data_IF_643915000111
#
_entry.id   IF_643915000111
#
_cell.length_a   1.000
_cell.length_b   1.000
_cell.length_c   1.000
_cell.angle_alpha   90.00
_cell.angle_beta   90.00
_cell.angle_gamma   90.00
#
_symmetry.space_group_name_H-M   'P 1'
#
loop_
_entity.id
_entity.type
_entity.pdbx_description
1 polymer ?
#
# COMPACT_ATOMS: atom_id res chain seq x y z
N UNK A 1 11.91 15.03 -2.29
CA UNK A 1 13.10 14.40 -1.79
C UNK A 1 13.31 12.90 -2.28
N UNK A 2 12.44 11.91 -2.67
CA UNK A 2 11.89 10.48 -2.89
C UNK A 2 12.65 10.14 -4.51
N UNK A 3 12.98 11.55 -5.15
CA UNK A 3 13.47 11.38 -6.52
C UNK A 3 15.36 11.09 -6.46
N UNK A 4 15.45 11.74 -5.13
CA UNK A 4 17.13 11.72 -5.20
C UNK A 4 17.38 11.14 -3.43
N UNK A 5 18.30 10.25 -3.46
CA UNK A 5 18.33 9.54 -2.10
C UNK A 5 18.91 7.96 -2.35
N UNK A 6 19.56 7.59 -1.28
CA UNK A 6 19.79 5.93 -0.91
C UNK A 6 18.57 5.37 -0.89
N UNK A 7 18.61 4.16 -1.87
CA UNK A 7 17.46 3.44 -1.61
C UNK A 7 18.27 2.20 -1.24
N UNK A 8 17.69 1.74 0.08
CA UNK A 8 18.25 0.28 0.71
C UNK A 8 16.44 -0.57 0.09
N UNK A 9 16.93 -1.79 -0.34
CA UNK A 9 15.90 -2.58 -0.71
C UNK A 9 16.05 -4.47 0.47
N UNK A 10 15.00 -4.28 1.37
CA UNK A 10 14.87 -5.47 1.93
C UNK A 10 14.03 -6.59 1.56
N UNK A 11 14.61 -7.53 1.31
CA UNK A 11 13.82 -8.83 0.38
C UNK A 11 12.60 -8.90 1.63
N UNK A 12 11.47 -9.85 1.67
CA UNK A 12 10.40 -10.32 2.58
C UNK A 12 10.49 -11.50 2.64
N UNK A 13 11.63 -12.35 1.46
CA UNK A 13 11.76 -13.72 1.74
C UNK A 13 10.48 -14.48 0.81
N UNK A 14 9.08 -13.48 0.47
CA UNK A 14 7.97 -13.99 0.03
C UNK A 14 8.08 -13.64 -1.98
N UNK A 15 7.64 -14.26 -2.74
CA UNK A 15 7.29 -13.88 -3.90
C UNK A 15 5.64 -13.91 -4.57
N UNK A 16 5.47 -12.69 -5.70
CA UNK A 16 4.09 -12.56 -6.12
C UNK A 16 4.32 -12.78 -7.95
N UNK A 17 4.07 -13.63 -8.05
CA UNK A 17 3.77 -14.51 -9.39
C UNK A 17 5.41 -14.51 -10.21
N UNK A 18 6.06 -15.12 -9.97
CA UNK A 18 7.49 -15.73 -9.28
C UNK A 18 8.85 -14.21 -9.37
N UNK A 19 7.72 -12.69 -9.21
CA UNK A 19 9.02 -12.06 -8.89
C UNK A 19 9.04 -11.69 -7.29
N UNK A 20 10.70 -11.42 -6.74
CA UNK A 20 10.32 -10.96 -5.18
C UNK A 20 9.76 -10.04 -4.79
N UNK A 21 9.32 -10.09 -3.54
CA UNK A 21 8.85 -9.04 -2.94
C UNK A 21 9.88 -8.19 -1.78
N UNK A 22 9.39 -6.83 -2.33
CA UNK A 22 10.46 -5.92 -1.09
C UNK A 22 10.01 -5.17 -0.50
N UNK A 23 10.77 -4.57 0.45
CA UNK A 23 10.41 -3.28 1.18
C UNK A 23 12.01 -2.52 0.80
N UNK A 24 11.11 -1.13 0.73
CA UNK A 24 11.96 -0.57 0.02
C UNK A 24 12.13 0.85 1.35
N UNK A 25 13.05 0.75 1.18
CA UNK A 25 13.44 2.56 2.55
C UNK A 25 14.43 3.70 1.71
N UNK A 26 14.38 4.87 1.72
CA UNK A 26 14.38 6.02 0.95
C UNK A 26 15.34 6.66 2.08
N UNK A 27 15.92 7.12 2.33
CA UNK A 27 17.07 7.23 3.70
C UNK A 27 16.30 7.21 4.76
N UNK A 28 16.42 6.18 4.95
CA UNK A 28 15.69 5.45 6.56
C UNK A 28 14.27 5.64 6.42
N UNK A 29 13.41 6.86 5.55
CA UNK A 29 12.11 6.62 5.40
C UNK A 29 11.39 4.94 4.79
N UNK A 30 10.51 4.72 5.63
CA UNK A 30 9.79 3.46 4.20
C UNK A 30 8.65 4.13 3.55
N UNK A 31 9.40 3.72 1.96
CA UNK A 31 8.69 4.10 0.97
C UNK A 31 7.08 3.81 1.13
N UNK A 32 6.62 2.36 1.00
CA UNK A 32 5.61 1.76 1.01
C UNK A 32 4.63 2.51 2.06
N UNK A 33 5.03 3.03 3.30
CA UNK A 33 4.21 3.42 4.44
C UNK A 33 3.68 5.05 3.90
N UNK A 34 4.68 6.04 3.05
CA UNK A 34 4.67 6.93 2.47
C UNK A 34 3.85 6.79 1.48
N UNK A 35 3.77 5.98 0.35
CA UNK A 35 2.54 6.15 -0.57
C UNK A 35 0.94 5.55 0.27
N UNK A 36 1.08 4.93 0.94
CA UNK A 36 0.15 4.54 2.02
C UNK A 36 -0.97 5.46 2.58
N UNK A 37 -0.05 6.63 3.59
CA UNK A 37 -0.24 7.04 3.95
C UNK A 37 -0.49 8.93 3.02
N UNK A 38 -0.78 8.75 1.87
CA UNK A 38 -1.30 9.29 1.01
C UNK A 38 -2.30 9.21 0.19
N UNK A 39 -2.42 8.13 0.58
CA UNK A 39 -3.87 7.37 -0.16
C UNK A 39 -3.54 6.69 -1.75
N UNK A 40 -2.28 6.77 -2.45
CA UNK A 40 -1.53 6.54 -3.66
C UNK A 40 -1.11 4.37 -3.63
N UNK A 41 -1.32 3.92 -2.08
CA UNK A 41 -1.19 3.04 -2.20
C UNK A 41 -1.99 1.56 -1.17
N UNK A 42 -2.18 0.58 -1.56
CA UNK A 42 -2.73 -0.31 -0.12
C UNK A 42 -1.78 -1.15 0.22
N UNK A 43 -2.63 -1.50 1.67
CA UNK A 43 -1.50 -2.22 2.63
C UNK A 43 -1.15 -3.44 2.01
N UNK A 44 -0.36 -4.30 1.78
CA UNK A 44 0.16 -5.72 1.31
C UNK A 44 0.67 -6.56 2.28
N UNK A 45 -0.23 -6.47 3.62
CA UNK A 45 0.21 -6.93 4.55
C UNK A 45 0.29 -8.72 4.58
N UNK A 46 -0.07 -9.14 3.54
CA UNK A 46 0.09 -10.75 3.14
C UNK A 46 1.54 -10.94 3.45
N UNK A 47 2.40 -10.25 2.67
CA UNK A 47 3.54 -10.28 2.66
C UNK A 47 5.02 -9.76 4.05
N UNK A 48 3.94 -9.23 4.89
CA UNK A 48 4.84 -8.45 6.04
C UNK A 48 4.32 -9.86 7.10
N UNK A 49 4.56 -11.17 7.06
CA UNK A 49 3.84 -12.08 8.06
C UNK A 49 5.03 -12.03 9.49
N UNK A 50 6.52 -11.88 8.57
CA UNK A 50 7.80 -11.79 9.48
C UNK A 50 7.83 -10.80 9.93
N UNK A 51 7.09 -9.38 9.76
CA UNK A 51 7.44 -7.69 10.72
C UNK A 51 6.17 -7.46 10.55
N UNK A 52 5.19 -7.97 11.42
CA UNK A 52 4.04 -7.77 12.49
C UNK A 52 3.62 -6.31 12.84
N UNK A 53 4.73 -5.32 12.98
CA UNK A 53 4.90 -3.99 13.45
C UNK A 53 4.97 -3.30 12.19
N UNK A 54 5.59 -3.37 10.96
CA UNK A 54 5.56 -2.60 9.77
C UNK A 54 3.94 -3.06 9.46
N UNK A 55 3.35 -4.25 9.75
CA UNK A 55 2.37 -3.94 9.00
C UNK A 55 1.17 -3.75 9.34
N UNK A 56 1.13 -3.67 11.24
CA UNK A 56 0.44 -2.66 11.82
C UNK A 56 0.27 -0.88 11.24
N UNK A 57 1.73 -0.36 11.12
CA UNK A 57 1.99 0.80 10.91
C UNK A 57 1.15 0.92 9.34
N UNK A 58 0.88 0.35 8.76
CA UNK A 58 0.97 0.29 7.10
C UNK A 58 -0.72 0.16 7.13
N UNK A 59 -1.84 -0.56 8.33
CA UNK A 59 -2.87 -0.62 8.27
C UNK A 59 -3.01 1.17 8.96
N UNK A 60 -2.57 1.20 9.88
CA UNK A 60 -2.85 2.50 10.66
C UNK A 60 -2.71 3.89 9.84
N UNK A 61 -2.08 3.87 9.14
CA UNK A 61 -1.26 4.80 7.59
C UNK A 61 -2.82 4.70 6.62
N UNK A 62 -3.32 3.74 6.10
CA UNK A 62 -4.03 3.19 5.23
C UNK A 62 -5.75 3.73 5.89
N UNK A 63 -5.78 3.87 7.18
CA UNK A 63 -7.22 4.28 7.97
C UNK A 63 -7.30 5.48 7.92
N UNK A 64 -5.53 6.01 8.14
CA UNK A 64 -5.73 8.08 8.23
C UNK A 64 -6.38 8.06 6.61
N UNK A 65 -5.17 7.32 6.32
CA UNK A 65 -6.00 7.93 4.41
C UNK A 65 -7.07 8.23 4.21
N UNK A 66 -7.78 6.73 4.07
CA UNK A 66 -9.17 6.47 3.71
C UNK A 66 -9.67 7.81 5.00
N UNK A 67 -9.93 7.82 6.15
CA UNK A 67 -10.74 8.62 6.95
C UNK A 67 -10.43 9.94 6.67
N UNK A 68 -9.10 10.33 5.92
CA UNK A 68 -9.00 11.92 5.44
C UNK A 68 -9.25 12.09 4.36
N UNK A 69 -9.44 11.07 3.35
CA UNK A 69 -9.82 10.64 1.74
C UNK A 69 -8.75 11.54 1.27
N UNK A 70 -7.61 11.23 1.45
CA UNK A 70 -6.67 11.25 0.57
C UNK A 70 -6.28 10.57 -0.62
N UNK A 71 -5.74 11.16 -1.21
CA UNK A 71 -5.51 10.29 -3.20
C UNK A 71 -6.46 9.39 -3.51
N UNK A 72 -6.54 8.48 -4.11
CA UNK A 72 -7.52 7.61 -4.16
C UNK A 72 -8.96 7.42 -3.16
N UNK A 73 -8.48 7.91 -2.44
CA UNK A 73 -9.61 7.56 -1.33
C UNK A 73 -10.80 9.41 -1.00
N UNK A 74 -10.24 10.18 -2.19
CA UNK A 74 -11.09 11.81 -2.24
C UNK A 74 -12.33 11.43 -3.03
N UNK A 75 -12.50 10.29 -3.73
CA UNK A 75 -13.76 9.73 -4.15
C UNK A 75 -14.63 8.65 -3.70
N UNK A 76 -15.47 7.97 -4.96
CA UNK A 76 -15.74 6.57 -4.35
C UNK A 76 -14.76 5.31 -4.26
N UNK A 77 -14.57 4.49 -3.52
CA UNK A 77 -13.30 4.04 -3.63
C UNK A 77 -13.71 2.35 -3.12
N UNK A 78 -13.43 1.54 -3.68
CA UNK A 78 -13.81 -0.20 -3.78
C UNK A 78 -13.08 -0.92 -3.67
N UNK A 79 -11.38 -1.11 -3.44
CA UNK A 79 -10.77 -1.80 -2.79
C UNK A 79 -10.32 -2.70 -4.09
N UNK A 80 -9.03 -2.67 -5.17
CA UNK A 80 -8.53 -3.51 -6.11
C UNK A 80 -9.07 -4.98 -6.33
N UNK A 81 -8.76 -5.72 -5.28
CA UNK A 81 -9.04 -7.09 -5.11
C UNK A 81 -10.15 -7.39 -5.04
N UNK A 82 -11.42 -6.72 -4.19
CA UNK A 82 -13.10 -6.74 -4.15
C UNK A 82 -13.51 -6.56 -6.17
N UNK A 83 -12.68 -5.31 -6.63
CA UNK A 83 -12.76 -4.96 -7.76
C UNK A 83 -12.35 -6.27 -9.14
N UNK A 84 -11.30 -6.98 -8.57
CA UNK A 84 -10.55 -7.32 -9.31
C UNK A 84 -11.20 -9.61 -9.59
N UNK A 85 -12.20 -8.96 -8.86
CA UNK A 85 -13.08 -10.23 -8.73
C UNK A 85 -14.63 -10.07 -9.01
N UNK A 86 -15.18 -8.67 -9.68
CA UNK A 86 -16.15 -8.47 -10.12
C UNK A 86 -17.08 -7.72 -9.16
N UNK A 87 -16.96 -7.38 -8.27
CA UNK A 87 -17.35 -6.18 -7.89
C UNK A 87 -17.37 -4.96 -8.24
N UNK A 88 -18.51 -4.04 -7.85
CA UNK A 88 -18.34 -2.95 -9.27
C UNK A 88 -19.10 -1.71 -8.29
N UNK A 89 -18.23 -0.20 -8.54
CA UNK A 89 -19.26 0.54 -8.17
C UNK A 89 -20.48 0.95 -8.39
N UNK A 90 -21.69 1.12 -7.38
CA UNK A 90 -23.13 1.84 -8.09
C UNK A 90 -22.78 2.30 -8.99
N UNK A 91 -22.02 3.95 -9.18
CA UNK A 91 -22.33 4.71 -10.16
C UNK A 91 -21.88 3.59 -11.82
N UNK A 92 -21.27 2.62 -11.85
CA UNK A 92 -21.01 2.26 -13.01
C UNK A 92 -22.07 1.07 -13.60
N UNK A 93 -23.19 0.87 -12.94
CA UNK A 93 -24.19 0.40 -13.02
C UNK A 93 -25.86 0.83 -13.82
N UNK A 94 -25.00 2.12 -14.58
CA UNK A 94 -25.65 3.11 -15.31
C UNK A 94 -26.17 2.51 -16.89
#
# INVERSE_FOLDING_TARGET
>A
MLRSGEATIRLVGSSSYGRPVAVVSVNGSDLGEQLIAQGWAVPATKYLRSDPDRAGRYMSAYEDARTNKRGAHAGAWIDPEKWRRGERLTCERA
#
